data_IF_654886993795
#
_entry.id   IF_654886993795
#
_cell.length_a   1.000
_cell.length_b   1.000
_cell.length_c   1.000
_cell.angle_alpha   90.00
_cell.angle_beta   90.00
_cell.angle_gamma   90.00
#
_symmetry.space_group_name_H-M   'P 1'
#
loop_
_entity.id
_entity.type
_entity.pdbx_description
1 polymer ?
#
# COMPACT_ATOMS: atom_id res chain seq x y z
N UNK A 1 -7.60 -10.46 14.07
CA UNK A 1 -7.43 -9.18 13.17
C UNK A 1 -7.19 -10.04 12.06
N UNK A 2 -7.55 -9.85 10.82
CA UNK A 2 -7.44 -10.00 8.89
C UNK A 2 -7.30 -9.44 8.52
N UNK A 3 -6.07 -8.57 7.38
CA UNK A 3 -5.69 -7.83 6.47
C UNK A 3 -6.20 -8.74 5.14
N UNK A 4 -7.00 -7.19 4.37
CA UNK A 4 -7.05 -7.97 2.89
C UNK A 4 -6.91 -6.36 1.85
N UNK A 5 -5.90 -6.52 0.99
CA UNK A 5 -5.86 -5.61 0.36
C UNK A 5 -6.31 -5.92 -0.78
N UNK A 6 -6.93 -4.76 -1.46
CA UNK A 6 -7.71 -4.66 -3.40
C UNK A 6 -6.96 -3.49 -3.83
N UNK A 7 -6.56 -3.56 -5.15
CA UNK A 7 -6.89 -2.21 -5.73
C UNK A 7 -8.23 -1.74 -6.08
N UNK A 8 -8.34 -0.75 -6.16
CA UNK A 8 -9.86 0.32 -6.31
C UNK A 8 -10.55 -0.03 -7.76
N UNK A 9 -9.39 -0.37 -8.72
CA UNK A 9 -9.44 -0.69 -10.26
C UNK A 9 -8.63 -1.35 -10.49
N UNK A 10 -9.02 -2.78 -11.27
CA UNK A 10 -8.16 -3.15 -11.82
C UNK A 10 -7.25 -3.08 -12.73
N UNK A 11 -7.49 -1.80 -13.17
CA UNK A 11 -7.09 -1.21 -14.11
C UNK A 11 -6.82 0.11 -13.95
N UNK A 12 -5.64 0.93 -14.32
CA UNK A 12 -5.54 2.32 -14.71
C UNK A 12 -5.07 2.87 -15.97
N UNK A 13 -6.00 4.14 -16.54
CA UNK A 13 -5.22 4.39 -17.56
C UNK A 13 -4.21 5.44 -17.33
N UNK A 14 -3.39 6.23 -18.24
CA UNK A 14 -2.49 6.92 -18.70
C UNK A 14 -3.34 8.38 -17.68
N UNK A 15 -2.92 9.04 -16.71
CA UNK A 15 -3.33 9.87 -16.15
C UNK A 15 -4.12 9.55 -14.81
N UNK A 16 -4.06 8.42 -14.12
CA UNK A 16 -5.25 7.63 -13.59
C UNK A 16 -4.08 7.49 -12.65
N UNK A 17 -4.66 8.12 -11.11
CA UNK A 17 -3.64 7.54 -10.10
C UNK A 17 -4.53 6.45 -9.14
N UNK A 18 -3.70 5.10 -9.37
CA UNK A 18 -3.66 4.03 -8.53
C UNK A 18 -3.96 4.47 -7.12
N UNK A 19 -5.22 3.57 -6.66
CA UNK A 19 -5.54 3.77 -5.19
C UNK A 19 -5.39 2.18 -4.40
N UNK A 20 -5.09 1.68 -3.60
CA UNK A 20 -5.16 0.81 -2.88
C UNK A 20 -5.67 0.73 -1.27
N UNK A 21 -6.76 0.00 -1.24
CA UNK A 21 -7.27 -0.44 -0.07
C UNK A 21 -6.81 -1.35 0.79
N UNK A 22 -6.58 -1.22 2.34
CA UNK A 22 -5.93 -2.22 3.28
C UNK A 22 -7.67 -1.91 4.20
N UNK A 23 -7.91 -3.51 3.95
CA UNK A 23 -8.91 -3.69 5.23
C UNK A 23 -8.33 -4.36 6.41
N UNK A 24 -8.78 -3.56 7.64
CA UNK A 24 -8.55 -4.30 8.88
C UNK A 24 -9.70 -5.05 9.60
N UNK A 25 -9.88 -6.21 9.78
CA UNK A 25 -11.02 -6.82 9.85
C UNK A 25 -10.78 -7.31 11.19
N UNK A 26 -11.82 -7.01 12.39
CA UNK A 26 -11.41 -7.58 14.02
C UNK A 26 -12.69 -8.31 13.98
N UNK A 27 -11.81 -9.82 14.19
CA UNK A 27 -13.11 -10.92 15.16
C UNK A 27 -12.69 -11.35 15.86
N UNK A 28 -12.37 -10.76 17.08
CA UNK A 28 -12.13 -10.88 18.15
C UNK A 28 -13.36 -10.53 19.42
N UNK A 29 -13.71 -10.66 20.33
CA UNK A 29 -14.58 -10.28 21.00
C UNK A 29 -14.14 -9.56 21.85
N UNK A 30 -13.38 -8.43 21.75
CA UNK A 30 -12.27 -7.39 22.20
C UNK A 30 -12.08 -6.61 21.16
N UNK A 31 -11.89 -5.23 21.33
CA UNK A 31 -11.10 -4.12 20.87
C UNK A 31 -9.55 -4.00 20.45
N UNK A 32 -9.40 -3.76 19.41
CA UNK A 32 -7.78 -4.10 19.15
C UNK A 32 -7.43 -2.75 18.23
N UNK A 33 -6.20 -2.49 18.50
CA UNK A 33 -5.19 -1.29 17.91
C UNK A 33 -4.62 -1.66 16.98
N UNK A 34 -4.47 -1.47 15.88
CA UNK A 34 -3.64 -1.01 14.66
C UNK A 34 -2.73 -0.07 14.48
N UNK A 35 -1.87 -0.01 14.02
CA UNK A 35 -0.83 1.12 12.85
C UNK A 35 -0.98 0.53 11.76
N UNK A 36 -1.55 1.87 11.09
CA UNK A 36 -1.75 1.48 9.47
C UNK A 36 -0.76 3.03 8.90
N UNK A 37 -0.17 3.16 9.24
CA UNK A 37 0.96 4.66 8.94
C UNK A 37 2.02 3.72 8.29
N UNK A 38 2.57 4.05 7.04
CA UNK A 38 3.87 3.72 6.66
C UNK A 38 5.00 3.20 7.54
N UNK A 39 5.40 3.68 8.69
CA UNK A 39 6.36 3.02 9.60
C UNK A 39 6.03 1.52 10.24
N UNK A 40 4.70 1.52 10.45
CA UNK A 40 4.52 0.41 10.66
C UNK A 40 3.50 -1.33 9.62
N UNK A 41 3.10 -0.45 8.80
CA UNK A 41 1.72 -1.04 6.96
C UNK A 41 2.65 -0.36 6.08
N UNK A 42 3.87 -1.51 5.86
CA UNK A 42 4.31 -0.86 4.78
C UNK A 42 3.64 -1.71 3.77
N UNK A 43 3.60 -0.80 2.71
CA UNK A 43 2.95 -1.36 1.17
C UNK A 43 4.05 -1.13 -0.24
N UNK A 44 4.48 -2.06 -0.75
CA UNK A 44 4.78 -1.86 -1.61
C UNK A 44 4.71 -2.42 -3.05
N UNK A 45 5.22 -1.81 -3.98
CA UNK A 45 4.80 -1.81 -5.47
C UNK A 45 5.67 -2.78 -6.15
N UNK A 46 5.45 -3.44 -7.42
CA UNK A 46 6.57 -4.64 -7.81
C UNK A 46 6.01 -5.13 -9.21
N UNK A 47 6.98 -4.40 -10.45
CA UNK A 47 6.30 -4.78 -11.90
C UNK A 47 6.18 -6.34 -11.32
N UNK A 48 5.18 -6.95 -12.02
CA UNK A 48 5.42 -8.30 -12.29
C UNK A 48 6.55 -8.79 -13.23
N UNK A 49 7.19 -8.58 -14.10
CA UNK A 49 8.20 -8.77 -14.78
C UNK A 49 9.78 -8.67 -14.06
N UNK A 50 9.70 -8.13 -12.99
CA UNK A 50 11.16 -7.97 -11.79
C UNK A 50 11.16 -8.42 -10.51
N UNK A 51 11.99 -8.44 -9.77
CA UNK A 51 11.59 -8.59 -8.77
C UNK A 51 11.52 -7.27 -7.63
N UNK A 52 12.74 -6.31 -8.04
CA UNK A 52 12.89 -5.10 -7.29
C UNK A 52 11.15 -4.37 -7.42
N UNK A 53 11.60 -3.86 -6.04
CA UNK A 53 10.35 -3.03 -5.54
C UNK A 53 10.41 -1.51 -6.57
N UNK A 54 9.73 -1.14 -7.00
CA UNK A 54 9.57 0.07 -8.23
C UNK A 54 9.05 1.15 -7.05
N UNK A 55 8.48 0.72 -5.94
CA UNK A 55 7.75 2.01 -4.45
C UNK A 55 7.66 1.21 -3.68
N UNK A 56 8.08 2.10 -2.79
CA UNK A 56 7.50 1.80 -0.89
C UNK A 56 7.16 2.84 -0.26
N UNK A 57 5.78 2.49 0.59
CA UNK A 57 5.65 3.77 1.43
C UNK A 57 6.30 4.29 2.33
N UNK A 58 7.09 3.64 3.21
CA UNK A 58 8.11 4.35 3.90
C UNK A 58 9.25 4.50 3.18
N UNK A 59 9.74 4.36 1.99
CA UNK A 59 11.19 5.28 1.00
C UNK A 59 11.24 6.37 1.94
N UNK A 60 10.34 7.27 1.75
CA UNK A 60 10.20 8.66 2.10
C UNK A 60 8.87 9.54 2.90
N UNK A 61 8.96 8.43 3.99
CA UNK A 61 7.91 9.37 5.06
C UNK A 61 8.29 11.17 5.18
N UNK A 62 7.56 11.95 4.43
CA UNK A 62 7.92 13.43 3.98
C UNK A 62 7.14 13.73 5.78
N UNK A 63 5.91 13.89 5.26
CA UNK A 63 5.15 14.28 6.55
C UNK A 63 4.81 13.04 8.04
N UNK A 64 5.51 13.88 8.89
CA UNK A 64 5.50 12.97 9.93
C UNK A 64 4.49 12.61 10.97
N UNK A 65 3.54 13.65 10.66
CA UNK A 65 2.36 13.00 11.24
C UNK A 65 1.60 12.21 10.46
N UNK A 66 2.06 11.81 9.69
CA UNK A 66 1.62 10.55 8.34
C UNK A 66 2.42 9.26 8.70
N UNK A 67 3.27 9.63 9.29
CA UNK A 67 3.97 7.83 9.66
C UNK A 67 3.73 6.83 10.56
N UNK A 68 2.59 7.78 11.86
CA UNK A 68 2.38 6.36 12.29
C UNK A 68 0.95 6.72 12.26
N UNK A 69 -0.16 5.74 11.95
CA UNK A 69 -1.90 6.38 11.86
C UNK A 69 -2.31 5.01 12.46
N UNK A 70 -2.53 5.35 13.97
CA UNK A 70 -3.39 4.35 15.02
C UNK A 70 -4.61 4.29 15.03
N UNK A 71 -5.04 3.39 14.76
CA UNK A 71 -6.88 3.12 14.88
C UNK A 71 -6.88 2.32 16.00
N UNK A 72 -8.37 2.51 16.33
CA UNK A 72 -9.14 1.49 17.21
C UNK A 72 -10.15 0.73 16.37
N UNK A 73 -10.15 -0.43 16.36
CA UNK A 73 -10.76 -1.42 15.52
C UNK A 73 -11.87 -2.30 16.22
N UNK A 74 -12.81 -1.87 16.68
CA UNK A 74 -13.91 -2.75 17.79
C UNK A 74 -14.02 -3.83 17.22
N UNK A 75 -14.17 -4.89 18.28
CA UNK A 75 -14.58 -5.79 18.99
C UNK A 75 -15.46 -6.24 17.17
N UNK A 76 -15.48 -7.52 16.31
CA UNK A 76 -16.53 -7.90 15.03
C UNK A 76 -16.58 -6.74 14.32
N UNK A 77 -15.24 -5.89 14.19
CA UNK A 77 -15.81 -4.92 13.31
C UNK A 77 -14.32 -4.66 12.13
N UNK A 78 -15.21 -3.57 11.12
CA UNK A 78 -13.46 -4.07 10.70
C UNK A 78 -13.55 -2.22 10.09
N UNK A 79 -12.31 -1.78 9.05
CA UNK A 79 -11.51 -0.45 8.54
C UNK A 79 -11.33 -0.24 7.79
N UNK A 80 -11.01 0.86 6.96
CA UNK A 80 -10.09 0.57 5.41
C UNK A 80 -9.74 2.01 5.28
N UNK A 81 -8.03 1.88 4.84
CA UNK A 81 -7.05 2.51 4.89
C UNK A 81 -6.80 2.53 3.45
N UNK A 82 -6.94 4.02 2.62
CA UNK A 82 -6.43 3.52 1.22
C UNK A 82 -5.39 4.81 1.07
N UNK A 83 -4.00 3.80 0.38
CA UNK A 83 -2.73 4.07 -0.01
C UNK A 83 -3.04 4.49 -2.12
N UNK A 84 -2.73 5.92 -1.85
CA UNK A 84 -2.49 6.64 -2.92
C UNK A 84 -1.16 6.70 -3.81
N UNK A 85 -1.06 6.18 -4.92
CA UNK A 85 0.26 6.24 -5.45
C UNK A 85 0.53 7.01 -6.65
N UNK A 86 1.00 8.05 -6.98
CA UNK A 86 1.71 8.88 -8.19
C UNK A 86 2.10 8.18 -9.40
N UNK A 87 2.18 7.18 -8.84
CA UNK A 87 3.20 6.38 -10.39
C UNK A 87 4.52 6.60 -10.62
N UNK A 88 5.34 7.63 -9.31
CA UNK A 88 6.64 7.72 -8.98
C UNK A 88 7.64 6.70 -8.75
N UNK A 89 8.72 6.34 -9.44
CA UNK A 89 9.21 5.53 -8.04
C UNK A 89 9.54 6.63 -6.97
N UNK A 90 10.31 5.54 -5.43
CA UNK A 90 10.72 5.64 -4.44
C UNK A 90 12.55 5.38 -4.35
N UNK A 91 12.83 5.77 -3.39
CA UNK A 91 14.40 5.12 -2.99
C UNK A 91 14.32 5.43 -1.68
N UNK A 92 15.00 4.32 -0.96
CA UNK A 92 14.69 4.37 0.53
C UNK A 92 15.71 5.64 1.14
N UNK A 93 15.36 5.90 2.09
CA UNK A 93 15.74 6.58 3.22
C UNK A 93 15.71 8.44 2.32
N UNK A 94 14.29 8.62 1.73
CA UNK A 94 14.24 9.86 0.99
C UNK A 94 15.25 9.73 0.05
N UNK A 95 16.48 8.84 -0.47
CA UNK A 95 17.33 8.82 -1.62
C UNK A 95 16.77 9.46 -3.02
N UNK A 96 17.24 9.63 -3.82
CA UNK A 96 17.05 9.87 -5.35
C UNK A 96 16.25 8.83 -6.20
N UNK A 97 15.42 9.09 -6.44
CA UNK A 97 14.53 7.72 -7.26
C UNK A 97 15.08 7.82 -8.39
N UNK A 98 15.28 6.92 -9.27
CA UNK A 98 14.98 6.77 -11.15
C UNK A 98 14.29 7.95 -11.91
N UNK A 99 14.84 8.26 -12.63
CA UNK A 99 13.59 9.30 -13.22
C UNK A 99 12.61 8.61 -14.13
N UNK A 100 11.31 9.30 -14.06
CA UNK A 100 10.36 9.38 -14.65
C UNK A 100 9.01 8.63 -14.07
N UNK A 101 7.87 7.53 -14.95
CA UNK A 101 6.97 7.28 -14.32
C UNK A 101 7.06 5.56 -14.53
N UNK A 102 5.68 4.71 -14.03
CA UNK A 102 5.33 4.23 -13.69
C UNK A 102 4.71 3.23 -15.31
N UNK A 103 5.64 2.70 -16.08
CA UNK A 103 4.93 2.07 -17.41
C UNK A 103 4.12 1.13 -17.64
N UNK A 104 3.50 1.41 -18.85
CA UNK A 104 1.98 0.50 -18.69
C UNK A 104 2.80 -1.29 -18.79
N UNK A 105 1.98 -2.10 -17.78
CA UNK A 105 1.98 -3.64 -17.57
C UNK A 105 1.00 -3.75 -16.01
N UNK A 106 1.82 -5.22 -15.82
CA UNK A 106 1.26 -5.75 -14.68
C UNK A 106 2.23 -5.23 -13.64
N UNK A 107 1.59 -5.00 -12.32
CA UNK A 107 2.19 -4.45 -11.21
C UNK A 107 1.19 -5.69 -9.93
N UNK A 108 2.05 -5.72 -9.43
CA UNK A 108 1.54 -6.47 -7.81
C UNK A 108 2.16 -5.40 -6.53
N UNK A 109 1.06 -5.01 -5.59
CA UNK A 109 0.72 -4.01 -4.87
C UNK A 109 0.98 -5.23 -3.93
N UNK A 110 1.94 -5.39 -2.48
CA UNK A 110 2.20 -5.89 -1.26
C UNK A 110 1.52 -5.22 0.23
N UNK A 111 1.17 -5.51 0.90
CA UNK A 111 1.11 -4.94 2.00
C UNK A 111 1.40 -5.44 3.34
N UNK A 112 2.35 -4.84 4.32
CA UNK A 112 3.34 -5.43 4.81
C UNK A 112 3.07 -5.19 6.27
N UNK A 113 2.81 -5.60 8.02
CA UNK A 113 2.91 -5.23 9.18
C UNK A 113 3.19 -6.23 9.93
N UNK A 114 4.10 -5.64 11.08
CA UNK A 114 4.13 -6.61 12.12
C UNK A 114 2.96 -7.44 13.04
N UNK A 115 3.49 -8.60 12.86
CA UNK A 115 2.48 -9.52 13.45
C UNK A 115 1.77 -10.19 12.52
N UNK A 116 1.20 -9.51 11.15
CA UNK A 116 -0.01 -10.14 10.21
C UNK A 116 0.78 -10.75 9.17
N UNK A 117 0.37 -11.66 8.77
CA UNK A 117 0.38 -12.20 7.28
C UNK A 117 0.10 -11.04 5.89
N UNK A 118 1.44 -10.98 4.67
CA UNK A 118 1.22 -10.37 4.08
C UNK A 118 0.27 -10.53 3.21
N UNK A 119 -0.64 -9.71 2.85
CA UNK A 119 -1.66 -9.26 1.60
C UNK A 119 -0.95 -9.00 0.53
N UNK A 120 -1.26 -9.41 -0.78
CA UNK A 120 -1.35 -8.49 -1.84
C UNK A 120 -2.55 -8.94 -3.08
N UNK A 121 -2.05 -8.04 -4.02
CA UNK A 121 -2.94 -8.06 -5.21
C UNK A 121 -2.70 -7.65 -6.33
N UNK A 122 -3.00 -8.25 -7.45
CA UNK A 122 -2.09 -7.10 -8.77
C UNK A 122 -3.40 -6.22 -9.31
N UNK A 123 -2.66 -5.05 -10.31
CA UNK A 123 -3.60 -4.55 -10.88
C UNK A 123 -2.80 -3.59 -12.44
N UNK A 124 -3.02 -3.56 -12.98
CA UNK A 124 -2.60 -3.11 -14.69
C UNK A 124 -2.89 -1.70 -14.81
N UNK A 125 -1.67 -1.24 -15.39
CA UNK A 125 -1.36 0.10 -16.01
C UNK A 125 -1.07 0.06 -17.45
N UNK A 126 -2.48 0.58 -18.00
CA UNK A 126 -2.69 0.39 -19.31
C UNK A 126 -1.81 1.48 -20.29
N UNK A 127 -1.75 1.03 -21.70
CA UNK A 127 -0.97 2.34 -22.80
C UNK A 127 -2.28 2.66 -22.63
N UNK A 128 -1.94 3.86 -23.48
CA UNK A 128 -2.75 4.62 -24.02
C UNK A 128 -3.01 3.63 -25.37
#
# INVERSE_FOLDING_TARGET
MKFSLRSVRNSYTPGQTPAFELTARNTSGGDCKVDLGPEHAVFTITPASGDDAYWASDDCVKDKSKASLQYRVAANSGIAYTVKWDRKPSAPECGTPPAGSAKAGTYLVEAKAPGFAKVRTSFVLKSD
#
